data_IF_018490908945
#
_entry.id   IF_018490908945
#
_cell.length_a   1.000
_cell.length_b   1.000
_cell.length_c   1.000
_cell.angle_alpha   90.00
_cell.angle_beta   90.00
_cell.angle_gamma   90.00
#
_symmetry.space_group_name_H-M   'P 1'
#
loop_
_entity.id
_entity.type
_entity.pdbx_description
1 polymer ?
#
# COMPACT_ATOMS: atom_id res chain seq x y z
N UNK A 1 6.29 18.13 3.26
CA UNK A 1 5.42 16.97 3.01
C UNK A 1 5.45 16.92 1.40
N UNK A 2 6.14 16.03 0.73
CA UNK A 2 6.25 15.37 -0.38
C UNK A 2 5.36 16.07 -1.52
N UNK A 3 6.06 16.66 -2.88
CA UNK A 3 5.02 17.09 -3.77
C UNK A 3 4.28 16.21 -4.29
N UNK A 4 3.01 15.16 -4.02
CA UNK A 4 2.34 14.31 -4.50
C UNK A 4 1.42 14.73 -5.18
N UNK A 5 1.03 14.02 -6.22
CA UNK A 5 -0.54 14.01 -6.31
C UNK A 5 -1.38 13.51 -6.01
N UNK A 6 -1.07 12.06 -5.31
CA UNK A 6 -1.70 11.16 -4.80
C UNK A 6 -1.22 10.32 -4.30
N UNK A 7 -1.58 9.08 -3.60
CA UNK A 7 -1.56 7.55 -2.82
C UNK A 7 -2.44 6.09 -3.60
N UNK A 8 -1.81 5.97 -4.21
CA UNK A 8 -2.36 4.53 -4.67
C UNK A 8 -2.02 3.01 -4.23
N UNK A 9 -3.11 2.44 -3.94
CA UNK A 9 -3.07 0.69 -3.81
C UNK A 9 -3.26 0.34 -4.51
N UNK A 10 -2.76 -0.51 -5.57
CA UNK A 10 -3.04 -1.32 -6.77
C UNK A 10 -3.77 -2.80 -6.27
N UNK A 11 -4.49 -3.40 -7.27
CA UNK A 11 -4.87 -4.61 -7.27
C UNK A 11 -5.91 -5.09 -6.18
N UNK A 12 -6.48 -3.70 -5.13
CA UNK A 12 -7.21 -4.26 -3.80
C UNK A 12 -6.76 -5.48 -2.61
N UNK A 13 -5.54 -5.33 -2.19
CA UNK A 13 -5.50 -6.70 -1.81
C UNK A 13 -6.29 -6.36 -0.09
N UNK A 14 -6.38 -8.07 -0.19
CA UNK A 14 -7.27 -8.27 1.36
C UNK A 14 -6.38 -7.94 2.44
N UNK A 15 -7.56 -7.23 3.50
CA UNK A 15 -6.75 -6.29 4.80
C UNK A 15 -6.34 -5.14 4.36
N UNK A 16 -6.57 -4.85 3.11
CA UNK A 16 -6.40 -3.24 3.41
C UNK A 16 -7.42 -2.43 4.08
N UNK A 17 -7.29 -1.53 4.29
CA UNK A 17 -8.39 -0.59 5.30
C UNK A 17 -9.86 -0.46 4.86
N UNK A 18 -10.72 -1.58 4.98
CA UNK A 18 -11.90 -1.49 4.65
C UNK A 18 -12.36 -2.93 3.92
N UNK A 19 -11.46 -3.90 3.57
CA UNK A 19 -11.22 -4.99 2.65
C UNK A 19 -10.76 -6.43 3.39
N UNK A 20 -11.62 -6.47 5.29
CA UNK A 20 -11.20 -7.66 5.68
C UNK A 20 -10.24 -7.20 6.99
N UNK A 21 -10.19 -8.02 7.61
CA UNK A 21 -9.46 -8.47 9.34
C UNK A 21 -8.21 -7.73 8.34
N UNK A 22 -7.45 -7.21 9.18
CA UNK A 22 -5.74 -6.65 9.51
C UNK A 22 -4.88 -7.97 9.01
N UNK A 23 -5.34 -9.18 10.36
CA UNK A 23 -4.75 -9.89 10.90
C UNK A 23 -4.53 -11.22 9.37
N UNK A 24 -5.36 -10.94 8.58
CA UNK A 24 -5.25 -11.95 7.63
C UNK A 24 -4.94 -11.13 5.85
N UNK A 25 -4.05 -9.69 6.16
CA UNK A 25 -3.50 -9.40 5.26
C UNK A 25 -2.52 -9.62 4.53
N UNK A 26 -2.74 -9.61 2.66
CA UNK A 26 -1.99 -9.98 2.11
C UNK A 26 -0.80 -8.70 1.87
N UNK A 27 0.22 -8.85 1.06
CA UNK A 27 1.64 -7.99 0.71
C UNK A 27 1.01 -6.95 0.48
N UNK A 28 1.44 -5.62 0.44
CA UNK A 28 0.89 -4.68 -0.41
C UNK A 28 1.85 -3.21 -0.39
N UNK A 29 2.23 -2.34 -1.45
CA UNK A 29 2.45 -1.60 -1.73
C UNK A 29 1.59 -0.51 -1.82
N UNK A 30 2.36 0.74 -0.89
CA UNK A 30 1.38 1.39 -1.22
C UNK A 30 2.45 2.75 -2.21
N UNK A 31 1.19 3.26 -3.13
CA UNK A 31 2.88 4.43 -3.90
C UNK A 31 2.15 5.57 -3.83
N UNK A 32 3.45 6.52 -4.11
CA UNK A 32 3.21 7.98 -4.10
C UNK A 32 3.45 8.07 -5.21
N UNK A 33 2.62 9.38 -6.07
CA UNK A 33 2.40 9.62 -7.62
C UNK A 33 3.08 10.92 -7.21
N UNK A 34 4.26 11.29 -8.31
CA UNK A 34 4.76 12.40 -8.32
C UNK A 34 4.00 13.19 -9.47
N UNK A 35 3.93 14.31 -9.64
CA UNK A 35 3.46 15.39 -10.32
C UNK A 35 3.87 15.51 -11.82
N UNK A 36 5.55 14.82 -12.13
CA UNK A 36 6.01 14.21 -12.72
C UNK A 36 5.62 12.77 -13.98
N UNK A 37 4.48 12.54 -13.20
CA UNK A 37 4.13 10.88 -13.33
C UNK A 37 4.97 9.69 -13.18
N UNK A 38 5.77 9.80 -12.05
CA UNK A 38 6.32 8.30 -11.27
C UNK A 38 5.79 8.48 -10.23
N UNK A 39 6.41 7.15 -10.19
CA UNK A 39 5.10 6.46 -9.05
C UNK A 39 6.23 5.43 -8.31
N UNK A 40 6.29 5.81 -6.53
CA UNK A 40 7.32 5.30 -6.16
C UNK A 40 6.89 4.40 -4.58
N UNK A 41 7.56 3.67 -3.94
CA UNK A 41 6.72 2.71 -2.93
C UNK A 41 7.20 3.90 -1.81
N UNK A 42 5.86 4.01 -1.39
CA UNK A 42 5.81 4.82 -0.19
C UNK A 42 5.85 4.32 1.10
N UNK A 43 5.34 3.19 0.75
CA UNK A 43 5.19 2.45 2.45
C UNK A 43 4.89 0.67 1.97
N UNK A 44 5.53 -0.03 2.51
CA UNK A 44 5.55 -1.26 2.48
C UNK A 44 4.68 -2.11 3.32
N UNK A 45 3.80 -3.01 3.26
CA UNK A 45 3.04 -3.52 3.72
C UNK A 45 3.54 -5.17 3.96
N UNK A 46 4.13 -5.76 5.25
CA UNK A 46 3.75 -7.19 4.75
C UNK A 46 2.46 -8.24 4.77
N UNK A 47 3.34 -9.43 4.90
CA UNK A 47 1.98 -10.33 4.93
C UNK A 47 1.36 -10.38 6.30
N UNK A 48 0.04 -10.03 6.80
CA UNK A 48 -0.19 -10.57 8.53
C UNK A 48 0.03 -12.15 8.36
N UNK A 49 0.44 -12.36 9.41
CA UNK A 49 0.19 -14.01 9.73
C UNK A 49 1.78 -14.87 9.88
N UNK A 50 2.97 -13.85 9.04
CA UNK A 50 4.15 -14.45 9.63
C UNK A 50 4.80 -13.38 10.48
N UNK A 51 4.74 -14.59 11.30
CA UNK A 51 5.69 -13.87 12.60
C UNK A 51 7.25 -14.67 12.03
N UNK A 52 8.16 -13.74 11.84
CA UNK A 52 9.34 -13.41 11.92
C UNK A 52 9.74 -13.08 13.30
#
# INVERSE_FOLDING_TARGET
RPDALGLAVPAMPYGSPGMGPEDEREAFNVYIISADGTAEVFQHYAEAGISV
#
